data_IF_088820232382
#
_entry.id   IF_088820232382
#
_cell.length_a   1.000
_cell.length_b   1.000
_cell.length_c   1.000
_cell.angle_alpha   90.00
_cell.angle_beta   90.00
_cell.angle_gamma   90.00
#
_symmetry.space_group_name_H-M   'P 1'
#
loop_
_entity.id
_entity.type
_entity.pdbx_description
1 polymer ?
#
# COMPACT_ATOMS: atom_id res chain seq x y z
N UNK A 1 9.81 -27.54 8.49
CA UNK A 1 9.36 -26.17 9.43
C UNK A 1 8.06 -26.12 9.45
N UNK A 2 7.38 -26.04 10.37
CA UNK A 2 6.22 -26.14 11.22
C UNK A 2 4.94 -25.14 10.52
N UNK A 3 5.43 -25.00 9.29
CA UNK A 3 4.42 -24.20 8.44
C UNK A 3 2.75 -25.16 7.53
N UNK A 4 2.20 -24.53 7.53
CA UNK A 4 0.98 -25.10 7.02
C UNK A 4 1.13 -24.45 4.94
N UNK A 5 1.22 -25.07 4.28
CA UNK A 5 1.84 -25.08 3.07
C UNK A 5 0.55 -25.45 1.77
N UNK A 6 0.04 -24.89 1.41
CA UNK A 6 -1.65 -24.66 0.43
C UNK A 6 -0.29 -24.67 -1.18
N UNK A 7 -0.89 -25.35 -1.94
CA UNK A 7 -0.76 -25.42 -3.09
C UNK A 7 -1.98 -24.89 -4.35
N UNK A 8 -1.58 -24.19 -5.07
CA UNK A 8 -2.85 -23.58 -6.09
C UNK A 8 -2.68 -24.08 -7.14
N UNK A 9 -3.29 -25.18 -8.17
CA UNK A 9 -2.63 -25.42 -9.40
C UNK A 9 -4.23 -25.63 -10.51
N UNK A 10 -3.41 -25.04 -11.41
CA UNK A 10 -4.60 -24.90 -12.98
C UNK A 10 -5.34 -25.52 -13.61
N UNK A 11 -5.26 -27.25 -13.13
CA UNK A 11 -6.32 -28.43 -13.17
C UNK A 11 -6.16 -29.15 -12.42
N UNK A 12 -6.94 -30.09 -12.02
CA UNK A 12 -7.66 -31.11 -11.41
C UNK A 12 -6.11 -31.63 -11.61
N UNK A 13 -5.91 -32.68 -12.73
CA UNK A 13 -4.43 -33.46 -12.64
C UNK A 13 -3.17 -32.71 -11.99
N UNK A 14 -2.91 -31.27 -12.03
CA UNK A 14 -2.06 -31.21 -11.55
C UNK A 14 -2.33 -30.85 -9.95
N UNK A 15 -3.35 -30.21 -9.16
CA UNK A 15 -3.39 -30.11 -7.57
C UNK A 15 -3.66 -31.34 -7.77
N UNK A 16 -3.76 -32.52 -8.29
CA UNK A 16 -3.97 -34.00 -7.58
C UNK A 16 -2.49 -34.54 -8.22
N UNK A 17 -1.67 -34.26 -8.70
CA UNK A 17 -0.28 -34.59 -8.93
C UNK A 17 0.57 -34.03 -7.44
N UNK A 18 0.44 -32.81 -6.72
CA UNK A 18 0.72 -32.25 -5.68
C UNK A 18 0.63 -32.63 -4.49
N UNK A 19 -0.74 -33.73 -4.82
CA UNK A 19 -0.92 -34.81 -3.65
C UNK A 19 -0.56 -36.15 -3.79
N UNK A 20 -0.88 -36.74 -4.97
CA UNK A 20 -0.52 -37.94 -5.05
C UNK A 20 0.64 -38.86 -4.95
N UNK A 21 1.82 -38.08 -5.31
CA UNK A 21 3.12 -39.00 -4.88
C UNK A 21 3.87 -38.97 -3.84
N UNK A 22 2.83 -38.58 -2.79
CA UNK A 22 3.06 -38.75 -1.32
C UNK A 22 4.71 -38.47 -0.64
N UNK A 23 5.36 -37.37 -1.42
CA UNK A 23 6.27 -36.61 -1.57
C UNK A 23 6.05 -35.29 -1.90
N UNK A 24 5.54 -34.76 -2.44
CA UNK A 24 4.91 -33.26 -2.52
C UNK A 24 4.66 -32.26 -1.20
N UNK A 25 5.56 -31.52 -0.79
CA UNK A 25 5.19 -31.16 0.55
C UNK A 25 4.42 -29.84 0.93
N UNK A 26 3.31 -30.20 0.36
CA UNK A 26 1.85 -29.10 0.70
C UNK A 26 1.04 -29.90 1.41
N UNK A 27 0.87 -29.61 2.68
CA UNK A 27 -0.41 -29.76 3.42
C UNK A 27 -1.47 -30.35 2.78
N UNK A 28 -1.91 -29.30 2.21
CA UNK A 28 -3.34 -28.82 1.29
C UNK A 28 -2.92 -28.23 -0.48
N UNK A 29 -3.94 -28.95 -1.31
CA UNK A 29 -4.13 -28.19 -2.79
C UNK A 29 -5.42 -27.99 -3.11
N UNK A 30 -5.61 -27.34 -3.81
CA UNK A 30 -6.62 -27.34 -4.82
C UNK A 30 -6.13 -26.49 -6.46
N UNK A 31 -7.27 -27.13 -7.11
CA UNK A 31 -7.81 -26.33 -8.70
C UNK A 31 -8.27 -24.93 -9.01
N UNK A 32 -7.38 -23.97 -8.92
CA UNK A 32 -8.02 -22.76 -8.59
C UNK A 32 -8.89 -22.03 -10.01
N UNK A 33 -8.91 -22.98 -11.15
CA UNK A 33 -9.95 -23.01 -12.27
C UNK A 33 -11.30 -23.50 -11.90
N UNK A 34 -11.58 -24.03 -11.07
CA UNK A 34 -12.97 -24.88 -10.69
C UNK A 34 -13.65 -24.22 -9.59
N UNK A 35 -12.83 -23.56 -8.62
CA UNK A 35 -13.83 -23.18 -7.39
C UNK A 35 -14.51 -22.03 -7.72
N UNK A 36 -15.64 -21.95 -7.37
CA UNK A 36 -16.74 -20.57 -8.11
C UNK A 36 -16.62 -19.50 -7.35
N UNK A 37 -15.81 -19.42 -5.94
CA UNK A 37 -15.50 -18.33 -5.24
C UNK A 37 -13.66 -18.58 -4.76
N UNK A 38 -13.04 -18.02 -5.13
CA UNK A 38 -11.46 -18.19 -4.77
C UNK A 38 -11.11 -17.77 -3.48
N UNK A 39 -11.92 -16.65 -3.21
CA UNK A 39 -11.77 -15.96 -1.23
C UNK A 39 -12.54 -16.75 -0.69
N UNK A 40 -13.98 -17.53 -0.98
CA UNK A 40 -14.33 -18.43 0.06
C UNK A 40 -13.50 -19.62 0.22
N UNK A 41 -12.52 -20.25 -0.40
CA UNK A 41 -11.67 -21.37 -0.83
C UNK A 41 -10.36 -21.07 -0.15
N UNK A 42 -9.78 -19.85 -0.28
CA UNK A 42 -8.74 -19.59 0.31
C UNK A 42 -9.30 -19.59 1.69
N UNK A 43 -10.11 -18.82 2.45
CA UNK A 43 -10.56 -18.62 3.71
C UNK A 43 -10.96 -20.11 4.08
N UNK A 44 -11.38 -21.41 3.60
CA UNK A 44 -11.41 -22.64 4.18
C UNK A 44 -9.88 -23.33 4.42
N UNK A 45 -8.96 -22.89 3.76
CA UNK A 45 -7.49 -23.58 4.32
C UNK A 45 -6.73 -22.42 5.05
N UNK A 46 -7.40 -21.10 4.77
CA UNK A 46 -6.31 -19.69 5.75
C UNK A 46 -7.50 -19.47 6.88
N UNK A 47 -8.23 -20.01 7.64
CA UNK A 47 -9.35 -19.74 8.79
C UNK A 47 -8.46 -18.62 9.20
N UNK A 48 -7.37 -18.36 9.84
CA UNK A 48 -6.51 -17.66 10.53
C UNK A 48 -5.99 -16.38 9.67
N UNK A 49 -5.75 -16.67 8.08
CA UNK A 49 -5.31 -15.88 7.52
C UNK A 49 -4.01 -16.16 7.02
N UNK A 50 -3.70 -16.04 5.80
CA UNK A 50 -2.14 -15.96 4.73
C UNK A 50 -1.00 -15.04 5.45
N UNK A 51 0.07 -15.46 5.97
CA UNK A 51 1.21 -15.29 6.39
C UNK A 51 2.53 -15.23 5.44
N UNK A 52 2.45 -15.38 4.62
CA UNK A 52 3.18 -15.80 3.03
C UNK A 52 2.13 -15.84 1.81
N UNK A 53 2.42 -15.22 0.91
CA UNK A 53 2.13 -15.68 -0.63
C UNK A 53 3.12 -15.73 -1.39
N UNK A 54 2.83 -16.62 -2.38
CA UNK A 54 4.59 -16.53 -3.47
C UNK A 54 3.66 -16.29 -4.95
N UNK A 55 3.75 -15.15 -5.09
CA UNK A 55 2.54 -14.44 -6.42
C UNK A 55 3.24 -15.06 -7.42
N UNK A 56 2.77 -15.97 -8.31
CA UNK A 56 3.16 -16.55 -9.47
C UNK A 56 1.91 -16.49 -10.71
N UNK A 57 0.91 -15.92 -9.80
CA UNK A 57 -0.27 -16.39 -10.83
C UNK A 57 -0.70 -15.14 -11.08
N UNK A 58 -1.19 -13.99 -10.67
CA UNK A 58 -1.76 -12.91 -10.34
C UNK A 58 -3.49 -12.60 -11.06
N UNK A 59 -3.60 -11.23 -11.49
CA UNK A 59 -5.07 -11.25 -11.90
C UNK A 59 -6.20 -11.66 -10.53
N UNK A 60 -6.98 -12.44 -10.49
CA UNK A 60 -8.47 -12.98 -9.64
C UNK A 60 -7.96 -13.63 -8.67
N UNK A 61 -6.47 -14.37 -9.05
CA UNK A 61 -5.97 -15.10 -7.91
C UNK A 61 -5.57 -14.06 -6.82
N UNK A 62 -4.99 -12.89 -7.12
CA UNK A 62 -4.24 -12.27 -6.16
C UNK A 62 -5.34 -11.09 -5.69
N UNK A 63 -6.39 -10.88 -6.26
CA UNK A 63 -7.79 -10.60 -5.51
C UNK A 63 -8.13 -11.36 -4.60
N UNK A 64 -8.32 -12.62 -4.82
CA UNK A 64 -9.41 -13.14 -3.67
C UNK A 64 -8.26 -13.62 -2.48
N UNK A 65 -6.70 -13.15 -2.80
CA UNK A 65 -5.58 -13.66 -1.95
C UNK A 65 -5.94 -12.32 -0.92
N UNK A 66 -5.42 -11.36 -1.25
CA UNK A 66 -5.78 -10.36 -0.14
C UNK A 66 -6.48 -10.01 0.69
N UNK A 67 -8.03 -10.23 0.39
CA UNK A 67 -9.17 -10.20 1.84
C UNK A 67 -8.59 -11.53 2.31
N UNK A 68 -8.21 -12.33 2.23
CA UNK A 68 -7.41 -13.31 2.95
C UNK A 68 -5.82 -13.98 3.77
N UNK A 69 -5.49 -12.90 3.41
CA UNK A 69 -3.86 -11.96 3.79
C UNK A 69 -4.09 -12.07 5.51
N UNK A 70 -3.10 -12.50 6.09
CA UNK A 70 -3.04 -12.35 7.56
C UNK A 70 -2.65 -10.70 8.06
N UNK A 71 -2.73 -10.23 9.18
CA UNK A 71 -2.29 -8.71 9.54
C UNK A 71 -0.57 -8.83 9.15
N UNK A 72 -0.38 -8.03 8.55
CA UNK A 72 1.31 -8.25 8.59
C UNK A 72 1.80 -9.06 7.64
N UNK A 73 0.64 -9.77 7.15
CA UNK A 73 0.99 -10.66 5.83
C UNK A 73 2.01 -10.31 4.39
N UNK A 74 2.63 -11.38 3.90
CA UNK A 74 3.86 -11.05 2.95
C UNK A 74 3.43 -11.37 1.46
N UNK A 75 3.82 -10.71 0.45
CA UNK A 75 3.61 -11.43 -0.91
C UNK A 75 5.38 -11.38 -1.63
N UNK A 76 5.52 -12.37 -2.24
CA UNK A 76 6.62 -12.18 -2.03
C UNK A 76 6.56 -12.15 -3.98
N UNK A 77 6.29 -11.52 -5.12
CA UNK A 77 6.22 -11.88 -6.45
C UNK A 77 7.31 -11.44 -7.16
N UNK A 78 7.05 -13.19 -7.70
CA UNK A 78 7.75 -13.45 -8.83
C UNK A 78 7.31 -13.74 -10.00
N UNK A 79 6.05 -13.92 -10.49
CA UNK A 79 5.69 -13.80 -11.67
C UNK A 79 4.42 -13.37 -12.29
N UNK A 80 3.11 -13.31 -11.67
CA UNK A 80 1.66 -12.98 -12.42
C UNK A 80 1.45 -14.12 -13.85
N UNK A 81 2.33 -14.88 -13.75
CA UNK A 81 2.15 -15.27 -15.14
C UNK A 81 0.52 -15.41 -16.11
N UNK A 82 -0.59 -15.69 -15.34
CA UNK A 82 -1.46 -15.48 -16.14
C UNK A 82 -1.75 -14.51 -16.74
N UNK A 83 -1.32 -13.17 -16.70
CA UNK A 83 -1.40 -11.91 -17.02
C UNK A 83 -0.54 -11.37 -18.16
N UNK A 84 0.59 -12.78 -18.52
CA UNK A 84 1.86 -12.33 -19.55
C UNK A 84 1.09 -12.18 -20.85
N UNK A 85 0.00 -13.00 -21.16
CA UNK A 85 -0.77 -13.38 -22.18
C UNK A 85 -1.85 -12.73 -22.85
N UNK A 86 -2.52 -12.10 -21.62
CA UNK A 86 -3.71 -11.06 -22.22
C UNK A 86 -3.40 -9.72 -22.34
N UNK A 87 -3.75 -9.12 -23.27
CA UNK A 87 -4.19 -8.25 -24.31
C UNK A 87 -4.05 -6.47 -22.95
N UNK A 88 -4.71 -6.87 -22.37
CA UNK A 88 -5.46 -6.17 -21.13
C UNK A 88 -5.13 -6.82 -19.50
N UNK A 89 -4.05 -6.93 -18.93
CA UNK A 89 -4.28 -7.93 -17.83
C UNK A 89 -5.18 -7.68 -16.92
N UNK A 90 -6.22 -8.51 -16.19
CA UNK A 90 -6.69 -8.20 -14.94
C UNK A 90 -6.25 -7.09 -14.16
N UNK A 91 -7.28 -6.33 -13.93
CA UNK A 91 -7.05 -5.27 -12.85
C UNK A 91 -7.22 -5.97 -11.75
N UNK A 92 -6.26 -5.34 -10.56
CA UNK A 92 -6.56 -5.68 -9.11
C UNK A 92 -7.26 -4.60 -8.23
N UNK A 93 -8.51 -5.18 -7.94
CA UNK A 93 -9.27 -3.98 -7.82
C UNK A 93 -9.38 -3.47 -6.35
N UNK A 94 -8.82 -4.22 -5.19
CA UNK A 94 -9.23 -4.09 -3.65
C UNK A 94 -7.23 -4.08 -2.68
N UNK A 95 -6.67 -3.33 -3.68
CA UNK A 95 -5.13 -2.66 -3.31
C UNK A 95 -5.29 -2.16 -2.12
N UNK A 96 -6.05 -1.67 -1.30
CA UNK A 96 -6.89 -0.75 -0.41
C UNK A 96 -6.02 -1.53 1.29
N UNK A 97 -6.66 -3.02 0.59
CA UNK A 97 -6.47 -4.26 1.61
C UNK A 97 -5.01 -4.06 1.72
N UNK A 98 -4.13 -3.86 1.19
CA UNK A 98 -2.57 -3.81 1.98
C UNK A 98 -2.66 -2.61 3.00
N UNK A 99 -2.78 -1.28 2.86
CA UNK A 99 -3.39 -0.63 4.17
C UNK A 99 -4.17 -1.15 5.40
N UNK A 100 -5.31 -2.01 5.09
CA UNK A 100 -5.83 -2.91 6.22
C UNK A 100 -4.63 -3.94 6.98
N UNK A 101 -4.59 -4.76 6.15
CA UNK A 101 -3.81 -5.42 6.56
C UNK A 101 -2.59 -5.19 6.75
N UNK A 102 -1.99 -4.21 6.36
CA UNK A 102 -0.34 -4.04 6.62
C UNK A 102 0.34 -5.32 5.67
N UNK A 103 -0.38 -4.98 4.58
CA UNK A 103 0.62 -6.11 3.56
C UNK A 103 1.67 -5.79 2.89
N UNK A 104 2.68 -6.46 3.11
CA UNK A 104 4.05 -6.39 2.31
C UNK A 104 3.75 -6.46 0.91
N UNK A 105 4.33 -6.25 -0.19
CA UNK A 105 4.36 -6.68 -1.51
C UNK A 105 5.51 -6.53 -2.20
N UNK A 106 6.24 -7.77 -2.68
CA UNK A 106 7.88 -6.97 -3.00
C UNK A 106 8.05 -7.91 -4.64
N UNK A 107 8.42 -7.49 -5.44
CA UNK A 107 8.60 -8.17 -6.25
C UNK A 107 10.56 -8.10 -6.71
N UNK A 108 10.63 -9.46 -6.68
CA UNK A 108 12.49 -10.14 -6.86
C UNK A 108 12.41 -11.07 -8.48
N UNK A 109 13.99 -11.00 -8.28
CA UNK A 109 14.67 -11.25 -9.70
C UNK A 109 15.57 -12.29 -9.21
N UNK A 110 15.56 -13.69 -9.33
CA UNK A 110 16.80 -14.74 -8.83
C UNK A 110 18.26 -13.87 -8.86
N UNK A 111 18.26 -13.66 -10.31
CA UNK A 111 19.31 -12.95 -10.76
C UNK A 111 20.18 -12.21 -9.59
N UNK A 112 19.08 -11.32 -8.81
CA UNK A 112 20.00 -10.45 -7.59
C UNK A 112 20.82 -10.68 -6.52
N UNK A 113 20.07 -12.08 -6.26
CA UNK A 113 19.86 -12.93 -5.27
C UNK A 113 20.83 -14.40 -5.46
N UNK A 114 21.64 -14.24 -6.57
CA UNK A 114 22.76 -15.59 -6.94
C UNK A 114 23.38 -15.41 -5.63
N UNK A 115 24.03 -14.30 -5.27
CA UNK A 115 25.12 -14.23 -4.37
C UNK A 115 24.92 -15.18 -2.66
N UNK A 116 23.30 -15.74 -3.09
CA UNK A 116 22.90 -16.78 -1.86
C UNK A 116 23.21 -18.11 -2.49
N UNK A 117 23.19 -18.62 -3.96
CA UNK A 117 23.52 -19.37 -4.63
C UNK A 117 24.64 -20.79 -4.04
N UNK A 118 25.50 -20.91 -3.08
CA UNK A 118 26.34 -21.41 -2.80
C UNK A 118 25.44 -21.86 -1.61
N UNK A 119 24.79 -20.88 -1.00
CA UNK A 119 24.07 -21.33 1.06
C UNK A 119 23.18 -22.25 0.42
N UNK A 120 22.39 -21.99 -0.58
CA UNK A 120 21.22 -22.96 -1.51
C UNK A 120 21.80 -24.27 -1.83
N UNK A 121 22.87 -24.17 -2.70
CA UNK A 121 23.34 -25.77 -3.12
C UNK A 121 23.84 -26.44 -1.66
N UNK A 122 24.49 -25.71 -0.49
CA UNK A 122 24.88 -27.19 0.34
C UNK A 122 23.50 -27.02 1.28
N UNK A 123 22.52 -26.44 1.14
CA UNK A 123 21.12 -26.32 1.75
C UNK A 123 20.24 -27.80 0.78
N UNK A 124 20.78 -27.40 -0.16
CA UNK A 124 19.59 -28.74 -1.37
C UNK A 124 20.63 -29.93 -1.38
N UNK A 125 21.38 -29.91 -1.57
CA UNK A 125 23.26 -30.67 -1.47
C UNK A 125 22.59 -32.06 0.08
N UNK A 126 22.27 -31.11 1.05
CA UNK A 126 21.44 -32.11 2.85
C UNK A 126 20.63 -32.48 2.35
N UNK A 127 19.41 -31.60 2.10
CA UNK A 127 18.13 -32.34 1.83
C UNK A 127 17.87 -33.73 0.75
N UNK A 128 18.54 -33.11 -1.15
CA UNK A 128 19.00 -34.47 -1.18
C UNK A 128 19.32 -35.75 -1.17
N UNK A 129 20.60 -35.78 -0.15
CA UNK A 129 21.01 -37.06 0.58
C UNK A 129 19.91 -37.28 1.68
N UNK A 130 19.34 -36.96 1.92
CA UNK A 130 18.29 -36.95 3.51
C UNK A 130 16.88 -37.23 2.88
N UNK A 131 16.84 -37.61 1.15
CA UNK A 131 15.49 -37.79 0.50
C UNK A 131 14.61 -36.90 0.54
N UNK A 132 14.20 -35.56 1.26
CA UNK A 132 13.85 -34.49 1.53
C UNK A 132 13.21 -34.12 0.42
N UNK A 133 13.40 -33.93 -0.85
CA UNK A 133 12.74 -33.10 -1.90
C UNK A 133 12.88 -34.31 -3.04
N UNK A 134 11.63 -34.06 -3.78
CA UNK A 134 11.07 -35.02 -4.89
C UNK A 134 11.29 -33.54 -5.89
N UNK A 135 11.54 -33.56 -7.08
CA UNK A 135 11.36 -32.73 -7.98
C UNK A 135 11.23 -33.64 -9.96
N UNK A 136 9.48 -32.97 -10.18
CA UNK A 136 9.08 -33.36 -11.20
C UNK A 136 9.46 -32.62 -12.38
N UNK A 137 10.12 -33.33 -13.44
CA UNK A 137 10.11 -32.58 -14.58
C UNK A 137 9.27 -32.71 -15.48
N UNK A 138 9.22 -32.23 -16.70
CA UNK A 138 8.60 -32.51 -17.94
C UNK A 138 9.88 -32.82 -19.05
N UNK A 139 10.39 -33.47 -18.96
CA UNK A 139 11.69 -33.45 -20.05
C UNK A 139 10.89 -33.58 -21.25
N UNK A 140 11.22 -32.92 -22.05
CA UNK A 140 10.97 -33.49 -23.93
C UNK A 140 12.32 -32.77 -24.39
N UNK A 141 12.84 -34.04 -25.24
CA UNK A 141 13.79 -34.40 -25.99
C UNK A 141 13.99 -33.83 -27.44
N UNK A 142 14.77 -33.06 -27.88
CA UNK A 142 14.65 -33.24 -29.26
C UNK A 142 14.61 -31.68 -29.31
N UNK A 143 15.42 -30.78 -30.66
CA UNK A 143 15.38 -29.31 -30.42
C UNK A 143 13.69 -28.59 -31.29
N UNK A 144 13.54 -30.26 -32.64
CA UNK A 144 12.52 -29.86 -32.95
C UNK A 144 11.28 -30.08 -31.47
N UNK A 145 11.19 -30.78 -30.88
CA UNK A 145 10.11 -30.84 -29.60
C UNK A 145 10.00 -29.52 -29.00
N UNK A 146 10.80 -28.71 -28.82
CA UNK A 146 11.09 -27.89 -28.31
C UNK A 146 9.99 -25.82 -28.56
N UNK A 147 9.17 -25.94 -29.73
CA UNK A 147 8.07 -25.33 -30.00
C UNK A 147 6.59 -26.25 -29.08
N UNK A 148 6.71 -27.47 -29.07
CA UNK A 148 5.54 -27.86 -28.86
C UNK A 148 5.36 -27.91 -27.49
N UNK A 149 6.83 -28.33 -26.78
CA UNK A 149 6.82 -27.90 -25.15
C UNK A 149 6.58 -26.60 -24.75
N UNK A 150 7.40 -25.56 -25.37
CA UNK A 150 7.16 -24.21 -24.98
C UNK A 150 5.36 -23.86 -25.59
N UNK A 151 4.68 -24.11 -26.73
CA UNK A 151 3.13 -24.01 -26.69
C UNK A 151 2.52 -24.93 -25.32
N UNK A 152 2.79 -26.12 -24.99
CA UNK A 152 2.38 -26.57 -23.62
C UNK A 152 2.76 -25.98 -22.45
N UNK A 153 4.04 -25.56 -22.24
CA UNK A 153 3.95 -24.13 -20.97
C UNK A 153 2.97 -23.54 -20.82
N UNK A 154 2.72 -22.32 -21.70
CA UNK A 154 2.01 -21.46 -21.56
C UNK A 154 0.48 -21.74 -22.12
N UNK A 155 0.43 -22.55 -22.66
CA UNK A 155 -1.45 -23.39 -22.96
C UNK A 155 -1.51 -24.03 -21.36
N UNK A 156 -0.70 -24.19 -20.44
CA UNK A 156 -1.01 -24.85 -19.25
C UNK A 156 -0.40 -26.67 -19.06
N UNK A 157 -0.43 -26.71 -20.55
CA UNK A 157 -0.62 -28.45 -20.35
C UNK A 157 0.33 -29.07 -19.55
N UNK A 158 1.57 -28.65 -19.30
CA UNK A 158 3.22 -29.29 -18.96
C UNK A 158 3.19 -29.30 -17.64
N UNK A 159 3.30 -30.53 -16.94
CA UNK A 159 2.57 -31.02 -15.62
C UNK A 159 3.83 -30.43 -14.25
N UNK A 160 5.04 -30.53 -14.95
CA UNK A 160 6.41 -30.05 -13.83
C UNK A 160 7.49 -29.02 -14.71
N UNK A 161 8.25 -28.20 -14.34
CA UNK A 161 9.61 -27.67 -14.58
C UNK A 161 9.65 -27.86 -16.09
N UNK A 162 9.95 -27.27 -16.82
CA UNK A 162 10.53 -27.40 -18.13
C UNK A 162 11.53 -26.25 -18.52
N UNK A 163 12.67 -27.06 -19.20
CA UNK A 163 14.23 -26.50 -19.16
C UNK A 163 14.07 -26.25 -20.56
N UNK A 164 14.23 -24.70 -20.93
CA UNK A 164 14.84 -25.13 -22.48
C UNK A 164 15.99 -23.96 -22.53
N UNK A 165 16.60 -23.32 -23.51
CA UNK A 165 17.48 -21.75 -23.24
C UNK A 165 17.17 -21.14 -24.51
N UNK A 166 17.33 -19.86 -23.93
CA UNK A 166 17.09 -18.38 -25.28
C UNK A 166 15.83 -18.04 -24.94
N UNK A 167 15.41 -16.67 -25.82
CA UNK A 167 15.17 -15.53 -25.35
C UNK A 167 13.68 -15.08 -26.28
N UNK A 168 12.69 -14.64 -25.90
CA UNK A 168 12.22 -13.59 -25.87
C UNK A 168 11.02 -12.94 -26.92
N UNK A 169 9.51 -13.03 -27.08
CA UNK A 169 8.53 -12.10 -27.29
C UNK A 169 7.40 -12.42 -28.27
N UNK A 170 6.11 -11.84 -27.34
CA UNK A 170 4.67 -11.51 -27.35
C UNK A 170 3.84 -12.65 -28.08
N UNK A 171 2.28 -12.89 -28.43
CA UNK A 171 1.79 -12.17 -27.35
C UNK A 171 0.08 -12.40 -28.23
N UNK A 172 -1.10 -11.73 -27.44
CA UNK A 172 -2.52 -11.15 -27.83
C UNK A 172 -3.21 -13.17 -28.03
N UNK A 173 -4.72 -13.12 -28.40
CA UNK A 173 -6.16 -11.89 -27.85
C UNK A 173 -7.27 -12.48 -26.67
N UNK A 174 -8.27 -12.49 -26.39
CA UNK A 174 -9.25 -11.06 -26.13
C UNK A 174 -10.13 -11.67 -25.04
N UNK A 175 -11.11 -10.35 -24.63
CA UNK A 175 -12.57 -10.61 -23.90
C UNK A 175 -12.64 -11.94 -22.83
N UNK A 176 -13.73 -12.41 -22.27
CA UNK A 176 -14.59 -11.33 -21.74
C UNK A 176 -15.80 -11.98 -20.10
N UNK A 177 -16.84 -11.56 -19.50
CA UNK A 177 -17.38 -10.28 -19.09
C UNK A 177 -18.15 -10.73 -17.76
N UNK A 178 -18.81 -10.13 -17.63
CA UNK A 178 -19.62 -10.09 -15.73
C UNK A 178 -20.72 -9.78 -15.66
N UNK A 179 -21.77 -10.09 -14.62
CA UNK A 179 -22.65 -9.33 -13.27
C UNK A 179 -22.57 -10.24 -12.22
N UNK A 180 -23.26 -9.59 -11.15
CA UNK A 180 -23.83 -8.12 -10.58
C UNK A 180 -24.18 -8.25 -8.55
N UNK A 181 -24.11 -7.16 -8.05
CA UNK A 181 -25.00 -7.64 -7.05
C UNK A 181 -25.58 -7.87 -6.00
N UNK A 182 -25.27 -7.61 -4.19
CA UNK A 182 -25.24 -6.33 -4.20
C UNK A 182 -25.70 -6.76 -2.22
N UNK A 183 -25.64 -5.85 -0.78
CA UNK A 183 -26.00 -5.44 0.23
C UNK A 183 -27.35 -4.86 0.46
N UNK A 184 -27.39 -5.02 2.06
CA UNK A 184 -28.35 -3.91 2.87
C UNK A 184 -27.93 -4.13 4.36
N UNK A 185 -28.00 -3.24 4.74
CA UNK A 185 -27.52 -2.52 6.15
C UNK A 185 -28.73 -1.57 7.44
N UNK A 186 -28.24 -1.44 8.33
CA UNK A 186 -29.60 -0.42 9.27
C UNK A 186 -28.52 0.24 10.33
N UNK A 187 -29.48 1.53 10.23
CA UNK A 187 -28.20 2.19 11.17
C UNK A 187 -28.87 2.61 12.24
N UNK A 188 -28.11 2.77 13.52
CA UNK A 188 -28.11 3.56 15.07
C UNK A 188 -27.93 5.08 14.32
N UNK A 189 -27.80 6.21 14.75
CA UNK A 189 -27.89 7.60 15.23
C UNK A 189 -26.61 7.69 16.08
N UNK A 190 -25.71 8.00 15.88
CA UNK A 190 -24.70 8.27 16.97
C UNK A 190 -24.12 9.63 16.21
N UNK A 191 -23.17 10.64 17.58
CA UNK A 191 -22.35 11.25 17.22
C UNK A 191 -20.95 10.61 15.46
N UNK A 192 -20.40 11.80 14.70
CA UNK A 192 -19.68 11.11 14.65
C UNK A 192 -18.48 11.38 14.95
N UNK A 193 -17.06 10.41 15.05
CA UNK A 193 -16.08 10.49 15.89
C UNK A 193 -14.67 10.63 15.04
N UNK A 194 -14.05 11.73 15.39
CA UNK A 194 -13.06 12.14 15.10
C UNK A 194 -11.73 12.45 15.49
N UNK A 195 -10.81 13.08 14.98
CA UNK A 195 -9.56 13.66 15.71
C UNK A 195 -9.73 14.92 16.00
N UNK A 196 -9.27 15.65 17.23
CA UNK A 196 -9.36 16.70 17.59
C UNK A 196 -8.35 17.17 18.81
N UNK A 197 -8.93 18.25 19.28
CA UNK A 197 -8.40 18.68 20.24
C UNK A 197 -8.96 19.26 21.70
N UNK A 198 -8.69 19.10 22.60
CA UNK A 198 -10.11 19.82 23.64
C UNK A 198 -9.25 20.17 24.84
N UNK A 199 -9.86 20.88 25.81
CA UNK A 199 -9.87 21.10 27.82
C UNK A 199 -10.64 19.56 28.11
N UNK A 200 -9.50 19.38 29.51
CA UNK A 200 -9.92 18.52 30.25
C UNK A 200 -11.01 19.34 30.97
N UNK A 201 -12.51 19.08 31.46
CA UNK A 201 -12.87 20.29 31.94
C UNK A 201 -13.09 19.22 33.43
N UNK A 202 -13.61 18.15 33.56
CA UNK A 202 -13.50 17.05 34.86
C UNK A 202 -12.69 15.84 34.26
N UNK A 203 -12.46 15.03 35.11
CA UNK A 203 -11.48 13.74 34.51
C UNK A 203 -11.35 13.06 36.18
N UNK A 204 -12.14 11.73 36.42
CA UNK A 204 -11.99 10.54 37.08
C UNK A 204 -11.15 9.74 36.68
N UNK A 205 -9.80 10.35 35.67
CA UNK A 205 -8.71 9.33 35.62
C UNK A 205 -7.53 10.15 35.93
N UNK A 206 -6.62 9.50 36.59
CA UNK A 206 -5.24 10.28 37.13
C UNK A 206 -4.27 10.84 36.74
N UNK A 207 -4.31 10.15 35.14
CA UNK A 207 -3.05 10.94 34.18
C UNK A 207 -3.87 12.21 33.69
N UNK A 208 -5.25 12.50 33.89
CA UNK A 208 -5.37 13.60 33.38
C UNK A 208 -6.10 14.72 34.27
N UNK A 209 -5.96 15.81 34.94
CA UNK A 209 -6.43 16.81 35.23
C UNK A 209 -7.57 18.37 34.15
N UNK A 210 -8.26 19.11 35.48
CA UNK A 210 -8.69 20.17 34.63
C UNK A 210 -7.73 20.99 34.46
N UNK A 211 -8.22 21.66 33.10
CA UNK A 211 -7.30 22.98 32.33
C UNK A 211 -5.66 21.94 31.64
N UNK A 212 -6.01 20.40 31.77
CA UNK A 212 -5.09 19.82 30.99
C UNK A 212 -5.73 19.88 29.28
N UNK A 213 -4.85 20.21 28.40
CA UNK A 213 -5.39 20.10 26.82
C UNK A 213 -4.93 18.42 26.36
N UNK A 214 -5.57 18.09 25.89
CA UNK A 214 -5.51 16.88 25.32
C UNK A 214 -6.06 16.56 23.63
N UNK A 215 -5.18 15.93 22.63
CA UNK A 215 -5.93 15.38 21.30
C UNK A 215 -5.97 13.99 21.50
N UNK A 216 -6.80 13.69 19.89
CA UNK A 216 -7.44 12.05 20.20
C UNK A 216 -8.44 12.11 19.90
N UNK A 217 -8.89 10.95 19.41
CA UNK A 217 -10.32 10.46 19.11
C UNK A 217 -11.49 10.75 19.69
N UNK A 218 -12.36 12.04 19.25
CA UNK A 218 -13.62 12.83 20.15
C UNK A 218 -14.59 12.67 19.20
N UNK A 219 -16.31 13.23 20.11
CA UNK A 219 -17.27 13.06 19.20
C UNK A 219 -16.94 14.28 18.20
N UNK A 220 -18.05 14.67 17.27
CA UNK A 220 -18.67 15.94 17.00
C UNK A 220 -19.20 16.72 17.26
N UNK A 221 -18.97 17.26 18.29
CA UNK A 221 -19.82 17.74 19.44
C UNK A 221 -19.12 18.76 20.65
N UNK A 222 -19.39 20.07 21.18
CA UNK A 222 -19.20 20.55 22.00
C UNK A 222 -17.75 19.78 23.44
N UNK A 223 -18.94 18.52 23.97
CA UNK A 223 -18.28 18.34 25.14
C UNK A 223 -18.55 17.22 24.98
N UNK A 224 -17.26 15.66 24.61
CA UNK A 224 -17.76 14.88 24.88
C UNK A 224 -17.20 14.33 26.08
N UNK A 225 -17.80 12.81 26.54
CA UNK A 225 -17.83 11.86 27.77
C UNK A 225 -16.78 11.04 27.33
N UNK A 226 -15.64 11.24 27.87
CA UNK A 226 -14.85 9.86 27.13
C UNK A 226 -14.61 8.78 28.04
N UNK A 227 -15.65 7.70 28.18
CA UNK A 227 -15.62 6.61 29.30
C UNK A 227 -14.54 5.61 28.76
N UNK A 228 -13.49 5.54 30.39
CA UNK A 228 -12.48 4.38 29.85
C UNK A 228 -11.64 4.43 28.78
N UNK A 229 -10.95 5.65 28.84
CA UNK A 229 -10.33 6.08 27.11
C UNK A 229 -9.46 4.81 27.07
N UNK A 230 -8.98 4.19 25.85
CA UNK A 230 -7.74 2.98 25.58
C UNK A 230 -6.32 4.74 25.68
N UNK A 231 -5.38 3.67 26.20
CA UNK A 231 -4.52 4.84 26.56
C UNK A 231 -3.49 5.14 25.24
N UNK A 232 -4.04 4.44 24.22
CA UNK A 232 -3.61 5.39 22.90
C UNK A 232 -4.43 6.26 22.14
N UNK A 233 -5.93 5.96 22.55
CA UNK A 233 -6.83 7.32 22.03
C UNK A 233 -7.01 8.65 22.49
N UNK A 234 -6.94 8.83 23.19
CA UNK A 234 -6.34 9.84 23.79
C UNK A 234 -4.75 10.32 24.39
N UNK A 235 -4.30 11.62 23.88
CA UNK A 235 -2.46 11.82 24.39
C UNK A 235 -2.80 13.18 24.84
N UNK A 236 -2.14 13.38 25.75
CA UNK A 236 -2.20 14.67 26.60
C UNK A 236 -0.79 15.54 25.70
N UNK A 237 -1.54 17.57 25.98
CA UNK A 237 -0.26 18.02 25.04
C UNK A 237 0.63 18.83 26.30
N UNK A 238 1.92 18.17 26.22
CA UNK A 238 2.62 18.60 27.15
C UNK A 238 3.47 20.01 26.28
N UNK A 239 2.98 20.55 25.49
CA UNK A 239 3.70 21.80 24.76
C UNK A 239 2.89 22.66 23.72
N UNK A 240 2.82 23.68 24.75
CA UNK A 240 1.45 24.69 24.30
C UNK A 240 1.91 25.97 24.02
N UNK A 241 3.61 25.85 23.33
CA UNK A 241 4.12 27.32 22.76
C UNK A 241 3.94 27.41 21.11
N UNK A 242 3.01 26.10 20.81
CA UNK A 242 2.40 25.92 19.24
C UNK A 242 0.95 26.14 19.53
N UNK A 243 0.69 26.78 18.30
CA UNK A 243 -0.92 26.72 18.28
C UNK A 243 -1.33 25.00 18.59
N UNK A 244 -3.14 24.96 19.12
CA UNK A 244 -3.16 24.09 19.47
C UNK A 244 -3.67 23.09 18.56
N UNK A 245 -4.23 24.00 17.40
CA UNK A 245 -4.84 23.45 15.86
C UNK A 245 -4.04 21.89 15.41
N UNK A 246 -2.71 22.43 15.88
CA UNK A 246 -1.22 21.17 14.80
C UNK A 246 -1.46 19.82 15.61
N UNK A 247 -2.25 19.86 16.49
CA UNK A 247 -2.00 18.27 17.14
C UNK A 247 -3.47 17.83 16.44
N UNK A 248 -4.26 18.59 15.74
CA UNK A 248 -5.50 17.72 14.41
C UNK A 248 -4.49 17.24 13.37
N UNK A 249 -3.01 17.47 13.02
CA UNK A 249 -2.57 17.78 11.82
C UNK A 249 -0.60 17.94 12.33
N UNK A 250 -0.04 19.07 12.03
CA UNK A 250 1.57 18.34 11.85
C UNK A 250 2.12 18.17 12.94
N UNK A 251 1.65 18.43 14.37
CA UNK A 251 1.90 17.44 15.18
C UNK A 251 1.35 16.26 16.00
N UNK A 252 -0.08 16.14 14.97
CA UNK A 252 -0.84 14.77 15.71
C UNK A 252 -1.25 14.03 14.58
N UNK A 253 -1.77 12.93 14.93
CA UNK A 253 -1.61 11.45 13.14
C UNK A 253 -1.56 12.26 12.48
N UNK A 254 -1.44 13.38 11.43
CA UNK A 254 -1.20 13.33 10.50
C UNK A 254 0.45 13.72 9.66
N UNK A 255 0.73 14.50 10.78
CA UNK A 255 2.47 14.81 10.92
C UNK A 255 3.33 12.84 11.29
N UNK A 256 2.25 12.30 12.39
CA UNK A 256 3.07 10.90 12.94
C UNK A 256 2.98 10.26 11.09
N UNK A 257 1.79 10.03 10.39
CA UNK A 257 1.53 9.48 9.52
C UNK A 257 2.65 9.93 8.03
N UNK A 258 3.03 11.00 7.96
CA UNK A 258 3.72 11.51 7.24
C UNK A 258 5.87 10.99 7.71
N UNK A 259 5.61 11.16 9.16
CA UNK A 259 6.97 10.56 9.58
C UNK A 259 6.98 8.94 9.62
N UNK A 260 6.06 8.10 9.31
CA UNK A 260 6.30 6.50 9.41
C UNK A 260 6.36 6.25 8.02
N UNK A 261 5.50 6.62 7.01
CA UNK A 261 5.51 6.26 5.66
C UNK A 261 6.66 6.85 5.24
N UNK A 262 6.95 7.69 5.46
CA UNK A 262 8.35 8.27 4.87
C UNK A 262 9.78 7.87 5.57
N UNK A 263 9.80 8.24 6.52
CA UNK A 263 11.22 7.99 7.32
C UNK A 263 11.92 6.45 7.36
N UNK A 264 10.46 5.90 8.37
CA UNK A 264 10.91 4.40 8.45
C UNK A 264 11.18 3.35 7.30
N UNK A 265 9.26 3.27 6.98
CA UNK A 265 8.92 2.72 5.52
C UNK A 265 9.40 2.63 4.56
N UNK A 266 10.07 3.40 3.36
CA UNK A 266 10.87 3.99 2.36
C UNK A 266 12.48 4.03 2.90
N UNK A 267 13.02 4.22 4.18
CA UNK A 267 14.10 4.16 4.60
C UNK A 267 14.82 5.36 3.75
N UNK A 268 14.85 6.26 3.76
CA UNK A 268 15.33 7.19 2.46
C UNK A 268 16.62 7.81 2.62
N UNK A 269 17.33 7.84 1.31
CA UNK A 269 18.58 8.30 0.96
C UNK A 269 18.49 9.80 0.55
N UNK A 270 19.75 10.44 0.32
CA UNK A 270 20.21 12.16 0.14
C UNK A 270 20.07 11.59 -1.33
N UNK A 271 19.32 12.54 -2.28
CA UNK A 271 19.53 12.15 -3.95
C UNK A 271 18.53 11.54 -4.11
N UNK A 272 17.84 11.03 -3.75
CA UNK A 272 16.77 9.82 -4.42
C UNK A 272 15.57 10.93 -4.60
N UNK A 273 14.65 10.72 -5.67
CA UNK A 273 13.88 10.89 -6.88
C UNK A 273 12.56 10.81 -5.63
N UNK A 274 11.63 11.65 -5.33
CA UNK A 274 10.65 11.21 -4.69
C UNK A 274 9.12 11.76 -4.79
N UNK A 275 8.26 11.22 -5.52
CA UNK A 275 7.05 11.57 -5.83
C UNK A 275 6.33 11.42 -4.94
N UNK A 276 4.79 12.58 -4.56
CA UNK A 276 3.66 12.54 -3.77
C UNK A 276 2.57 12.69 -4.07
N UNK A 277 1.79 11.62 -4.14
CA UNK A 277 0.35 11.89 -4.85
C UNK A 277 -0.77 12.74 -3.84
N UNK A 278 -1.48 13.96 -4.07
CA UNK A 278 -1.99 14.42 -3.03
C UNK A 278 -1.30 15.55 -2.51
N UNK A 279 -0.25 15.83 -2.91
CA UNK A 279 0.50 16.66 -2.00
C UNK A 279 0.46 17.61 -1.15
N UNK A 280 -0.15 18.49 -1.77
CA UNK A 280 -0.74 19.64 -0.52
C UNK A 280 -1.63 19.70 0.23
N UNK A 281 -2.22 17.81 0.65
CA UNK A 281 -2.74 17.52 1.19
C UNK A 281 -1.94 18.03 3.43
N UNK A 282 -2.59 17.46 3.92
CA UNK A 282 -2.19 17.46 5.21
C UNK A 282 -0.66 16.27 5.69
N UNK A 283 -0.71 15.80 5.16
CA UNK A 283 0.41 14.54 5.25
C UNK A 283 1.13 14.51 4.16
N UNK A 284 1.11 14.79 2.76
CA UNK A 284 1.77 15.17 1.68
C UNK A 284 2.54 15.86 1.91
N UNK A 285 2.13 17.79 2.55
CA UNK A 285 2.66 18.51 2.84
C UNK A 285 3.89 18.71 3.40
N UNK A 286 4.03 17.56 4.56
CA UNK A 286 5.07 17.45 5.28
C UNK A 286 6.12 16.38 5.06
N UNK A 287 5.65 15.27 4.22
CA UNK A 287 6.08 14.43 3.54
C UNK A 287 7.22 15.08 2.80
N UNK A 288 6.63 15.64 1.91
CA UNK A 288 7.67 16.57 0.51
C UNK A 288 8.91 17.01 1.09
N UNK A 289 8.42 17.86 2.47
CA UNK A 289 9.29 18.70 3.19
C UNK A 289 10.67 17.60 4.27
N UNK A 290 10.17 16.72 4.63
CA UNK A 290 11.56 16.40 4.74
C UNK A 290 12.19 15.53 3.89
N UNK A 291 11.74 15.14 3.15
CA UNK A 291 12.37 14.53 1.61
C UNK A 291 13.23 15.65 1.22
N UNK A 292 12.76 17.01 1.24
CA UNK A 292 13.39 18.26 1.02
C UNK A 292 14.84 18.02 1.99
N UNK A 293 14.57 17.96 3.28
CA UNK A 293 15.50 18.42 4.68
C UNK A 293 16.76 16.83 4.52
N UNK A 294 15.90 15.72 3.90
CA UNK A 294 16.94 14.83 3.24
C UNK A 294 17.28 14.54 2.53
N UNK A 295 17.38 15.72 1.75
CA UNK A 295 18.02 16.19 -0.15
C UNK A 295 17.62 15.25 -0.65
N UNK A 296 16.52 14.91 -0.83
CA UNK A 296 16.31 14.37 -2.23
C UNK A 296 15.67 15.66 -3.10
N UNK A 297 15.44 14.99 -4.17
CA UNK A 297 14.66 15.93 -5.61
C UNK A 297 13.07 14.90 -5.31
N UNK A 298 12.48 16.15 -4.86
CA UNK A 298 10.44 16.07 -4.65
C UNK A 298 9.51 16.81 -5.89
N UNK A 299 8.98 15.86 -6.47
CA UNK A 299 7.92 16.54 -7.42
C UNK A 299 6.28 16.13 -6.30
N UNK A 300 5.41 16.91 -6.70
CA UNK A 300 4.26 16.78 -6.07
C UNK A 300 2.93 16.64 -6.82
N UNK A 301 2.08 16.39 -7.18
CA UNK A 301 1.11 15.92 -7.82
C UNK A 301 -0.19 16.63 -6.78
N UNK A 302 -1.24 17.92 -7.56
CA UNK A 302 -2.52 18.82 -6.50
C UNK A 302 -3.27 18.93 -7.66
N UNK A 303 -5.16 19.31 -7.22
CA UNK A 303 -6.09 19.47 -7.95
C UNK A 303 -6.33 20.44 -8.36
N UNK A 304 -5.48 21.57 -8.32
CA UNK A 304 -5.74 23.33 -8.52
C UNK A 304 -4.22 23.96 -9.28
N UNK A 305 -4.15 24.83 -9.68
CA UNK A 305 -2.89 25.90 -10.31
C UNK A 305 -2.48 25.86 -8.70
N UNK A 306 -3.33 26.84 -7.97
CA UNK A 306 -3.09 27.27 -6.09
C UNK A 306 -2.65 26.26 -5.28
N UNK A 307 -2.97 25.04 -5.57
CA UNK A 307 -1.89 24.00 -4.73
C UNK A 307 -0.66 23.66 -5.35
N UNK A 308 -0.31 23.97 -6.90
CA UNK A 308 0.85 23.52 -7.38
C UNK A 308 1.81 25.16 -7.12
N UNK A 309 1.11 26.09 -6.96
CA UNK A 309 1.90 27.44 -7.13
C UNK A 309 2.16 27.12 -5.23
N UNK A 310 1.79 26.55 -4.44
CA UNK A 310 2.02 26.36 -2.70
C UNK A 310 2.91 25.61 -2.54
N UNK A 311 2.89 24.21 -3.51
CA UNK A 311 4.01 23.23 -3.18
C UNK A 311 5.54 23.40 -3.78
N UNK A 312 5.77 24.36 -4.59
CA UNK A 312 6.80 25.17 -5.47
C UNK A 312 6.90 26.34 -4.66
N UNK A 313 6.33 27.43 -4.22
CA UNK A 313 7.31 28.82 -3.53
C UNK A 313 6.56 28.84 -1.66
N UNK A 314 6.09 27.44 -1.29
CA UNK A 314 5.80 27.46 -0.09
C UNK A 314 6.11 26.31 0.89
N UNK A 315 6.38 24.91 0.26
CA UNK A 315 6.69 23.88 0.55
C UNK A 315 7.98 23.45 -0.12
N UNK A 316 8.78 24.47 -1.03
CA UNK A 316 9.67 24.13 -1.54
C UNK A 316 10.23 22.71 -2.43
N UNK A 317 9.27 22.13 -2.87
CA UNK A 317 8.85 21.05 -4.11
C UNK A 317 9.93 21.54 -5.12
N UNK A 318 10.66 20.81 -5.81
CA UNK A 318 11.36 20.89 -6.56
C UNK A 318 10.73 21.07 -7.90
N UNK A 319 9.56 20.48 -8.32
CA UNK A 319 8.69 20.78 -9.38
C UNK A 319 6.78 20.23 -8.77
N UNK A 320 5.91 20.66 -9.01
CA UNK A 320 4.97 20.10 -9.02
C UNK A 320 3.26 20.43 -10.35
N UNK A 321 2.70 19.63 -10.43
CA UNK A 321 1.84 19.73 -11.45
C UNK A 321 0.09 19.31 -11.12
N UNK A 322 -0.55 19.77 -11.64
CA UNK A 322 -1.89 19.57 -11.23
C UNK A 322 -2.66 18.26 -12.59
N UNK A 323 -2.69 17.56 -11.49
CA UNK A 323 -3.32 16.12 -11.88
C UNK A 323 -4.95 16.90 -12.83
N UNK A 324 -5.44 17.45 -12.78
CA UNK A 324 -6.51 17.81 -13.74
C UNK A 324 -6.42 18.26 -14.80
N UNK A 325 -5.25 18.70 -15.44
CA UNK A 325 -4.89 19.88 -16.06
C UNK A 325 -3.85 18.59 -17.10
N UNK A 326 -3.94 17.06 -17.03
CA UNK A 326 -2.57 16.56 -17.88
C UNK A 326 -3.62 15.30 -18.54
N UNK A 327 -3.47 14.64 -19.43
CA UNK A 327 -3.78 13.60 -20.15
C UNK A 327 -3.36 12.95 -20.03
N UNK A 328 -2.29 12.48 -20.09
CA UNK A 328 -1.36 11.52 -19.80
C UNK A 328 -0.49 11.26 -18.38
N UNK A 329 -0.45 10.92 -17.69
CA UNK A 329 0.12 10.79 -16.34
C UNK A 329 1.38 9.89 -16.24
N UNK A 330 1.31 9.17 -17.39
CA UNK A 330 2.75 8.16 -17.18
C UNK A 330 3.80 8.93 -18.12
N UNK A 331 3.70 9.81 -19.10
CA UNK A 331 4.62 10.64 -19.72
C UNK A 331 4.32 11.65 -18.89
N UNK A 332 3.62 12.57 -18.30
CA UNK A 332 3.63 13.47 -16.97
C UNK A 332 4.87 12.75 -16.30
N UNK A 333 4.98 12.22 -15.93
CA UNK A 333 5.53 11.47 -14.38
C UNK A 333 6.74 11.20 -14.91
N UNK A 334 7.35 11.07 -16.42
CA UNK A 334 8.42 10.90 -16.82
C UNK A 334 9.22 12.43 -17.56
N UNK A 335 8.09 13.42 -17.88
CA UNK A 335 9.05 14.56 -17.77
C UNK A 335 9.41 14.96 -16.58
N UNK A 336 8.70 14.65 -15.50
CA UNK A 336 9.48 15.32 -13.92
C UNK A 336 10.20 13.74 -13.24
N UNK A 337 10.25 13.50 -13.91
CA UNK A 337 10.96 11.95 -13.44
C UNK A 337 11.99 11.10 -14.57
N UNK A 338 12.59 12.02 -15.17
CA UNK A 338 13.44 11.46 -16.50
C UNK A 338 14.49 10.04 -16.43
N UNK A 339 15.43 10.26 -14.73
CA UNK A 339 15.71 8.88 -14.55
C UNK A 339 15.01 8.01 -13.88
N UNK A 340 13.57 8.43 -13.38
CA UNK A 340 12.51 7.41 -12.59
C UNK A 340 12.18 7.64 -11.43
N UNK A 341 11.06 7.38 -10.29
CA UNK A 341 11.53 7.37 -9.36
C UNK A 341 11.56 6.30 -8.32
N UNK A 342 12.77 6.64 -7.41
CA UNK A 342 12.96 5.88 -6.04
C UNK A 342 12.41 5.61 -5.22
N UNK A 343 11.28 6.80 -4.53
CA UNK A 343 10.24 6.63 -3.92
C UNK A 343 8.69 7.38 -3.96
N UNK A 344 7.61 6.36 -4.11
CA UNK A 344 6.71 6.83 -3.98
C UNK A 344 5.81 7.11 -2.72
N UNK A 345 5.44 8.55 -2.26
CA UNK A 345 4.27 8.41 -1.26
C UNK A 345 2.81 8.57 -1.70
N UNK A 346 2.15 7.16 -1.38
CA UNK A 346 0.83 7.18 -1.74
C UNK A 346 -0.10 7.59 -1.45
N UNK A 347 -1.25 7.99 -1.66
CA UNK A 347 -2.21 8.86 -1.17
C UNK A 347 -3.68 8.81 -2.08
N UNK A 348 -3.57 8.67 -3.16
CA UNK A 348 -4.77 8.59 -4.26
C UNK A 348 -4.90 7.26 -4.91
N UNK A 349 -4.13 6.53 -5.58
CA UNK A 349 -4.71 5.37 -5.71
C UNK A 349 -4.48 5.46 -7.12
N UNK A 350 -5.36 4.18 -7.73
CA UNK A 350 -6.08 3.75 -9.20
C UNK A 350 -5.37 4.77 -10.42
N UNK A 351 -5.45 5.12 -11.30
CA UNK A 351 -5.06 5.46 -12.68
C UNK A 351 -3.51 6.69 -12.26
N UNK A 352 -3.05 6.81 -10.78
CA UNK A 352 -2.19 7.33 -10.57
C UNK A 352 -0.91 6.35 -10.25
N UNK A 353 -1.64 5.10 -9.52
CA UNK A 353 -0.54 4.20 -9.31
C UNK A 353 -0.27 3.43 -10.11
N UNK A 354 -0.82 3.26 -11.25
CA UNK A 354 -0.86 2.39 -12.55
C UNK A 354 0.38 3.55 -13.53
N UNK A 355 0.55 4.99 -13.97
CA UNK A 355 0.72 5.80 -14.08
C UNK A 355 2.45 5.76 -13.54
N UNK A 356 2.38 5.55 -12.21
CA UNK A 356 3.94 5.81 -11.50
C UNK A 356 4.80 4.27 -11.58
N UNK A 357 3.92 2.89 -11.61
CA UNK A 357 4.78 1.70 -11.74
C UNK A 357 5.50 1.96 -13.03
N UNK A 358 5.79 2.23 -13.89
CA UNK A 358 6.33 2.18 -15.23
C UNK A 358 7.41 3.22 -15.07
N UNK A 359 6.89 4.35 -14.53
CA UNK A 359 7.94 5.48 -13.89
C UNK A 359 9.35 4.85 -12.71
N UNK A 360 8.58 4.26 -11.76
CA UNK A 360 9.32 3.51 -10.34
C UNK A 360 10.95 3.10 -11.31
N UNK A 361 11.88 3.91 -10.25
CA UNK A 361 13.43 2.88 -10.57
C UNK A 361 13.23 1.91 -9.96
N UNK A 362 14.83 0.93 -10.22
CA UNK A 362 14.84 -0.14 -9.86
C UNK A 362 15.11 -0.26 -8.34
N UNK A 363 14.43 -1.40 -7.75
CA UNK A 363 14.90 -1.13 -6.14
C UNK A 363 13.56 -0.14 -5.63
N UNK A 364 13.03 0.72 -6.16
CA UNK A 364 12.14 1.68 -5.95
C UNK A 364 11.28 1.14 -4.70
N UNK A 365 10.47 2.41 -3.95
CA UNK A 365 9.51 1.86 -2.81
C UNK A 365 8.32 2.73 -2.78
N UNK A 366 7.20 2.33 -2.29
CA UNK A 366 5.84 2.41 -2.45
C UNK A 366 5.18 2.66 -1.13
N UNK A 367 5.15 3.38 -0.11
CA UNK A 367 4.54 3.60 0.74
C UNK A 367 2.96 3.80 0.91
N UNK A 368 1.90 3.19 1.18
CA UNK A 368 0.62 3.16 0.85
C UNK A 368 -0.11 3.56 1.93
N UNK A 369 -0.33 4.98 1.94
CA UNK A 369 -0.97 5.60 2.60
C UNK A 369 -2.01 5.66 3.02
N UNK A 370 -2.98 5.56 1.26
CA UNK A 370 -4.13 5.93 1.30
C UNK A 370 -4.82 5.73 -0.39
N UNK A 371 -5.61 5.34 -0.61
CA UNK A 371 -6.23 5.54 -2.04
C UNK A 371 -7.70 6.71 -2.32
N UNK A 372 -7.65 7.63 -2.09
CA UNK A 372 -8.78 8.55 -2.00
C UNK A 372 -9.53 8.61 -3.09
N UNK A 373 -8.83 8.40 -4.09
CA UNK A 373 -9.68 8.22 -5.09
C UNK A 373 -10.79 7.07 -5.41
N UNK A 374 -10.66 6.11 -4.89
CA UNK A 374 -11.02 4.89 -4.98
C UNK A 374 -12.55 4.90 -3.31
N UNK A 375 -12.14 5.66 -2.29
CA UNK A 375 -13.04 5.60 -1.20
C UNK A 375 -14.53 5.92 -1.98
N UNK A 376 -14.91 6.34 -2.61
CA UNK A 376 -16.53 6.92 -3.01
C UNK A 376 -17.27 6.27 -4.29
N UNK A 377 -16.08 4.87 -5.00
CA UNK A 377 -16.52 4.34 -5.99
C UNK A 377 -17.22 2.96 -5.60
N UNK A 378 -18.60 2.77 -6.14
CA UNK A 378 -18.88 1.78 -5.91
C UNK A 378 -18.09 0.24 -6.56
N UNK A 379 -17.69 0.37 -7.46
CA UNK A 379 -16.34 -0.45 -7.74
C UNK A 379 -15.01 0.36 -8.13
N UNK A 380 -14.10 0.27 -7.11
CA UNK A 380 -12.96 0.50 -7.15
C UNK A 380 -12.36 0.69 -8.81
N UNK A 381 -11.56 1.32 -9.24
CA UNK A 381 -10.51 1.03 -10.37
C UNK A 381 -9.67 -0.08 -10.09
N UNK A 382 -9.56 -0.79 -11.40
CA UNK A 382 -8.35 -2.22 -11.38
C UNK A 382 -6.89 -1.39 -11.48
N UNK A 383 -5.88 -1.98 -10.89
CA UNK A 383 -4.48 -1.65 -11.54
C UNK A 383 -4.00 -3.04 -12.04
N UNK A 384 -3.42 -2.92 -13.31
CA UNK A 384 -3.17 -3.77 -14.32
C UNK A 384 -2.03 -4.03 -14.38
N UNK A 385 -1.07 -3.24 -14.21
CA UNK A 385 0.30 -3.25 -14.44
C UNK A 385 1.71 -3.85 -13.24
N UNK A 386 0.42 -4.34 -12.43
CA UNK A 386 1.66 -4.52 -11.04
C UNK A 386 2.79 -6.01 -11.34
N UNK A 387 2.73 -6.70 -12.51
CA UNK A 387 4.06 -7.29 -12.74
C UNK A 387 5.31 -6.41 -12.92
N UNK A 388 5.32 -5.14 -12.89
CA UNK A 388 6.60 -3.82 -12.81
C UNK A 388 7.01 -3.88 -11.36
N UNK A 389 6.08 -4.18 -10.50
CA UNK A 389 6.80 -4.82 -9.05
C UNK A 389 8.11 -6.10 -9.04
N UNK A 390 7.68 -7.11 -9.93
CA UNK A 390 9.01 -7.84 -10.38
C UNK A 390 10.10 -7.39 -11.40
N UNK A 391 9.47 -6.61 -12.32
CA UNK A 391 10.87 -6.06 -13.65
C UNK A 391 11.67 -5.19 -12.44
N UNK A 392 10.99 -3.82 -12.04
CA UNK A 392 11.74 -3.10 -10.79
C UNK A 392 12.10 -3.04 -9.45
N UNK A 393 11.96 -4.65 -9.35
CA UNK A 393 11.92 -5.39 -8.19
C UNK A 393 11.68 -4.05 -6.81
N UNK A 394 10.34 -3.55 -7.17
CA UNK A 394 9.76 -2.04 -6.53
C UNK A 394 9.08 -3.34 -5.26
N UNK A 395 9.48 -2.44 -3.89
CA UNK A 395 8.31 -2.76 -2.86
C UNK A 395 6.97 -2.12 -2.30
N UNK A 396 6.10 -2.56 -2.15
CA UNK A 396 4.56 -1.66 -2.16
C UNK A 396 4.29 -2.42 -0.64
N UNK A 397 3.87 -1.35 -0.07
CA UNK A 397 3.96 -1.84 1.79
C UNK A 397 2.73 -0.57 2.36
N UNK A 398 1.94 -1.20 2.92
CA UNK A 398 0.71 -0.52 3.43
C UNK A 398 0.93 -0.60 4.76
N UNK A 399 0.68 0.29 5.81
CA UNK A 399 0.54 0.85 6.86
C UNK A 399 -0.14 1.81 7.42
N UNK A 400 -0.29 1.36 9.04
CA UNK A 400 -1.82 2.46 9.65
C UNK A 400 -0.81 2.81 11.26
N UNK A 401 -0.75 3.54 11.05
CA UNK A 401 -0.80 4.75 12.20
C UNK A 401 -0.75 3.57 14.13
N UNK A 402 -1.49 3.13 14.35
CA UNK A 402 -2.08 2.25 15.11
C UNK A 402 -0.84 1.37 15.84
N UNK A 403 -0.06 1.08 14.78
CA UNK A 403 1.70 0.09 15.40
C UNK A 403 2.72 0.81 15.54
N UNK A 404 2.65 2.22 15.32
CA UNK A 404 3.39 2.73 15.07
C UNK A 404 3.74 3.87 16.15
N UNK A 405 2.50 3.92 17.20
CA UNK A 405 2.66 5.37 18.14
C UNK A 405 3.77 5.23 19.29
N UNK A 406 4.43 3.92 19.47
CA UNK A 406 5.69 3.78 19.79
C UNK A 406 6.53 4.67 19.58
N UNK A 407 6.69 5.39 18.40
CA UNK A 407 7.57 6.26 17.47
C UNK A 407 7.17 7.53 17.97
N UNK A 408 6.04 8.08 18.59
CA UNK A 408 5.39 9.33 18.12
C UNK A 408 6.96 10.16 19.61
N UNK A 409 7.56 9.44 20.56
CA UNK A 409 8.31 10.51 21.09
C UNK A 409 9.81 11.03 19.70
N UNK A 410 9.74 10.29 19.63
CA UNK A 410 10.75 10.14 18.56
C UNK A 410 10.68 10.83 17.33
N UNK A 411 9.51 11.04 17.00
CA UNK A 411 8.88 11.81 16.28
C UNK A 411 8.43 13.70 16.24
N UNK A 412 7.91 13.55 17.68
CA UNK A 412 8.27 14.56 18.54
C UNK A 412 9.44 15.64 18.60
N UNK A 413 10.37 14.56 19.37
CA UNK A 413 12.20 15.02 18.94
C UNK A 413 12.18 15.93 17.80
N UNK A 414 11.78 14.93 16.58
CA UNK A 414 12.28 15.34 15.06
C UNK A 414 11.71 16.90 14.50
N UNK A 415 10.66 17.01 15.11
CA UNK A 415 9.29 17.52 14.73
C UNK A 415 10.17 18.86 15.67
N UNK A 416 10.47 18.80 17.03
CA UNK A 416 11.37 20.59 17.81
C UNK A 416 12.17 20.57 17.28
N UNK A 417 13.37 19.92 16.84
CA UNK A 417 14.45 20.27 15.65
C UNK A 417 14.15 21.01 14.47
N UNK A 418 12.84 20.13 14.06
CA UNK A 418 13.18 21.42 12.40
C UNK A 418 12.01 22.52 12.47
N UNK A 419 10.77 21.88 13.58
CA UNK A 419 9.92 23.18 13.22
C UNK A 419 10.30 24.29 14.50
N UNK A 420 10.82 24.09 15.13
CA UNK A 420 11.23 25.42 16.07
C UNK A 420 12.49 26.21 15.39
N UNK A 421 13.04 25.72 14.39
CA UNK A 421 14.26 25.98 13.70
C UNK A 421 13.71 27.08 12.50
N UNK A 422 12.53 27.00 12.11
CA UNK A 422 11.78 27.22 11.46
C UNK A 422 12.08 27.07 9.50
N UNK A 423 12.31 25.80 9.70
CA UNK A 423 13.10 24.75 8.52
C UNK A 423 11.28 24.23 8.15
N UNK A 424 9.97 24.00 8.48
CA UNK A 424 8.88 23.52 8.22
C UNK A 424 8.11 24.52 8.38
N UNK A 425 7.01 24.39 7.01
CA UNK A 425 6.03 25.46 6.65
C UNK A 425 4.55 24.59 7.11
N UNK A 426 3.89 25.12 7.31
CA UNK A 426 2.31 24.71 7.91
C UNK A 426 1.10 25.40 7.10
N UNK A 427 0.31 24.55 6.33
CA UNK A 427 -1.03 25.48 6.14
C UNK A 427 -1.83 24.40 6.06
N UNK A 428 -2.78 25.20 7.42
CA UNK A 428 -4.17 24.97 7.46
C UNK A 428 -5.40 25.82 7.14
N UNK A 429 -6.46 25.20 7.02
CA UNK A 429 -7.84 25.29 5.89
C UNK A 429 -8.62 25.60 7.22
N UNK A 430 -8.79 26.55 7.57
CA UNK A 430 -10.55 26.28 8.92
C UNK A 430 -11.34 26.54 8.68
N UNK A 431 -12.44 26.28 9.20
CA UNK A 431 -13.75 26.45 9.44
C UNK A 431 -14.07 27.05 10.59
N UNK A 432 -14.72 27.47 10.64
CA UNK A 432 -15.64 27.81 12.06
C UNK A 432 -17.00 27.39 12.21
N UNK A 433 -17.36 27.22 13.11
CA UNK A 433 -18.61 26.20 13.78
C UNK A 433 -18.61 24.87 13.83
N UNK A 434 -19.68 24.40 14.62
CA UNK A 434 -19.58 22.65 14.20
C UNK A 434 -20.44 22.49 13.32
N UNK A 435 -21.37 23.61 12.85
CA UNK A 435 -22.28 23.93 11.88
C UNK A 435 -21.25 23.28 10.75
N UNK A 436 -19.86 24.18 10.35
CA UNK A 436 -19.64 23.79 9.09
C UNK A 436 -18.73 22.60 8.79
N UNK A 437 -19.14 21.38 10.14
CA UNK A 437 -17.75 20.29 9.75
C UNK A 437 -18.68 19.67 8.79
N UNK A 438 -19.84 19.17 8.47
CA UNK A 438 -19.98 18.35 7.35
C UNK A 438 -19.88 18.96 6.01
N UNK A 439 -19.91 20.34 6.04
CA UNK A 439 -19.58 20.89 4.58
C UNK A 439 -18.27 20.48 4.38
N UNK A 440 -17.17 20.97 5.41
CA UNK A 440 -15.66 20.85 5.41
C UNK A 440 -15.39 19.30 4.62
N UNK A 441 -16.16 18.06 5.49
CA UNK A 441 -15.53 17.14 5.55
C UNK A 441 -16.01 16.47 3.82
N UNK A 442 -17.29 16.98 3.29
CA UNK A 442 -17.71 16.95 2.05
C UNK A 442 -16.49 17.42 0.89
N UNK A 443 -15.92 18.46 1.15
CA UNK A 443 -14.78 19.71 0.46
C UNK A 443 -13.88 18.62 0.47
N UNK A 444 -13.35 17.53 1.58
CA UNK A 444 -12.32 17.35 1.34
C UNK A 444 -12.37 16.13 0.08
N UNK A 445 -13.14 15.81 -0.07
CA UNK A 445 -13.52 14.35 -1.00
C UNK A 445 -13.65 14.91 -2.57
N UNK A 446 -14.07 16.78 -2.76
CA UNK A 446 -13.94 17.05 -3.49
C UNK A 446 -12.87 17.99 -3.56
N UNK A 447 -11.72 17.80 -2.87
CA UNK A 447 -10.55 18.54 -3.12
C UNK A 447 -10.79 19.98 -3.22
N UNK A 448 -11.48 20.65 -2.11
CA UNK A 448 -12.20 21.79 -2.31
C UNK A 448 -10.69 22.69 -1.18
N UNK A 449 -10.43 22.15 0.13
CA UNK A 449 -9.30 22.55 1.10
C UNK A 449 -8.35 23.00 0.68
N UNK A 450 -7.66 24.03 1.01
CA UNK A 450 -6.43 24.41 0.78
C UNK A 450 -5.18 23.76 1.86
N UNK A 451 -4.80 22.80 2.07
CA UNK A 451 -4.21 22.29 3.15
C UNK A 451 -4.52 21.50 4.20
N UNK A 452 -4.23 21.41 5.49
CA UNK A 452 -4.86 20.60 6.35
C UNK A 452 -6.65 21.34 7.05
N UNK A 453 -7.66 20.80 6.70
CA UNK A 453 -8.94 21.20 7.08
C UNK A 453 -8.80 21.19 8.62
N UNK A 454 -9.04 22.16 9.03
CA UNK A 454 -10.11 22.31 10.81
C UNK A 454 -11.09 22.80 10.72
N UNK A 455 -11.69 21.91 11.88
CA UNK A 455 -12.85 22.92 12.35
C UNK A 455 -12.66 23.75 13.56
N UNK A 456 -12.73 24.67 13.95
CA UNK A 456 -12.93 25.44 15.40
C UNK A 456 -14.22 25.45 15.94
N UNK A 457 -14.37 24.97 16.50
CA UNK A 457 -15.81 24.04 17.50
C UNK A 457 -15.92 25.45 18.32
N UNK A 458 -14.66 25.75 19.56
CA UNK A 458 -14.93 26.71 20.43
C UNK A 458 -13.64 27.63 20.23
N UNK A 459 -13.53 28.72 20.79
CA UNK A 459 -11.95 29.49 20.94
C UNK A 459 -11.68 29.09 22.18
N UNK A 460 -9.77 29.23 22.39
CA UNK A 460 -9.56 29.42 23.69
C UNK A 460 -9.83 30.77 24.32
#
# INVERSE_FOLDING_TARGET
MGCYVVGSAGSKEKARISMIQQQVWFDDAFNYKEEPDLTATLKRYFPKGIDIYFENVGGKMLEAVLPNMALHGRISVCGMISQYNLEQPDGVHNLFLLILKRVHMEGFIVTDHYHLYPKFMEMMKQHFKEGKLVYVEDTVEGLESAPAALIGLYTGRSIGKQQSIILFTFYSLLCHQSPYISLLFLCYVKPIIGHAVSEVLDSGNPNFKQGDYVWGLVGWEQYSLIENPHPMALTKIDYTDVPLSYYTGILGMPGLTAYIGFNELTSPKKGEYVYVSAASGAVGQLVGQFAKLMGCYVVGSAGSKEKVDLLKNKFGFDDAFNYKEEHDFAATLKRYFPKGIDIYFENVGGMMLEAVLPNMALHGRISVCGMISQYNLEQPDGVHNLFLLVVKRVRMEGFLISDYQHLYPKFLEMMKQYFMGGKLVYVEDTVEGLESAPAALVGLFSGRNVGKQVVRVAHE
#
